data_IF_553954556704
#
_entry.id   IF_553954556704
#
_cell.length_a   1.000
_cell.length_b   1.000
_cell.length_c   1.000
_cell.angle_alpha   90.00
_cell.angle_beta   90.00
_cell.angle_gamma   90.00
#
_symmetry.space_group_name_H-M   'P 1'
#
loop_
_entity.id
_entity.type
_entity.pdbx_description
1 polymer ?
#
# COMPACT_ATOMS: atom_id res chain seq x y z
N UNK A 1 -15.31 -0.78 -52.07
CA UNK A 1 -15.50 0.65 -52.71
C UNK A 1 -14.95 1.18 -51.38
N UNK A 2 -13.80 2.02 -51.27
CA UNK A 2 -13.52 3.30 -50.57
C UNK A 2 -14.69 4.08 -50.33
N UNK A 3 -14.41 5.13 -48.98
CA UNK A 3 -14.40 6.26 -48.73
C UNK A 3 -14.07 6.41 -47.52
N UNK A 4 -13.57 7.77 -47.53
CA UNK A 4 -12.63 8.40 -46.24
C UNK A 4 -13.48 9.50 -45.91
N UNK A 5 -12.67 9.95 -44.58
CA UNK A 5 -12.91 10.60 -43.50
C UNK A 5 -13.73 12.37 -44.33
N UNK A 6 -14.50 13.01 -43.34
CA UNK A 6 -14.22 14.67 -43.54
C UNK A 6 -14.15 15.07 -41.96
N UNK A 7 -13.77 15.66 -42.12
CA UNK A 7 -13.51 16.52 -40.60
C UNK A 7 -14.82 17.84 -40.03
N UNK A 8 -14.25 18.01 -38.35
CA UNK A 8 -15.02 19.09 -38.14
C UNK A 8 -14.00 19.17 -36.86
N UNK A 9 -13.60 21.29 -36.87
CA UNK A 9 -12.86 21.92 -35.63
C UNK A 9 -13.89 23.00 -35.12
N UNK A 10 -13.36 23.44 -34.20
CA UNK A 10 -14.27 23.68 -32.65
C UNK A 10 -15.38 24.36 -32.86
N UNK A 11 -16.49 24.90 -32.27
CA UNK A 11 -17.23 25.73 -31.81
C UNK A 11 -17.01 26.35 -30.80
N UNK A 12 -16.84 27.55 -30.92
CA UNK A 12 -16.72 28.80 -29.75
C UNK A 12 -17.82 29.14 -28.74
N UNK A 13 -18.20 29.50 -27.70
CA UNK A 13 -19.38 29.57 -26.67
C UNK A 13 -19.52 31.10 -27.27
N UNK A 14 -20.98 31.46 -27.69
CA UNK A 14 -21.84 32.47 -27.35
C UNK A 14 -23.20 32.59 -26.93
N UNK A 15 -23.92 33.45 -26.32
CA UNK A 15 -25.13 33.81 -26.46
C UNK A 15 -26.51 32.80 -25.16
N UNK A 16 -26.29 33.10 -24.59
CA UNK A 16 -27.72 33.01 -23.43
C UNK A 16 -28.72 33.88 -23.69
N UNK A 17 -29.99 33.94 -24.05
CA UNK A 17 -31.39 34.69 -23.85
C UNK A 17 -32.71 34.03 -24.52
N UNK A 18 -33.33 33.91 -23.44
CA UNK A 18 -35.20 33.43 -23.09
C UNK A 18 -35.70 32.50 -23.55
N UNK A 19 -35.76 31.25 -22.94
CA UNK A 19 -36.88 31.20 -22.69
C UNK A 19 -38.35 31.15 -22.50
N UNK A 20 -39.13 31.52 -23.73
CA UNK A 20 -40.47 31.59 -22.61
C UNK A 20 -41.29 30.16 -22.62
N UNK A 21 -42.20 30.58 -21.50
CA UNK A 21 -43.23 29.47 -21.93
C UNK A 21 -44.15 29.27 -22.70
N UNK A 22 -44.26 27.93 -23.41
CA UNK A 22 -45.47 27.82 -24.22
C UNK A 22 -45.88 25.64 -23.46
N UNK A 23 -47.15 25.95 -23.51
CA UNK A 23 -48.07 24.85 -23.22
C UNK A 23 -48.16 23.54 -24.03
N UNK A 24 -47.27 22.13 -23.53
CA UNK A 24 -47.83 21.17 -24.45
C UNK A 24 -49.18 20.46 -24.39
N UNK A 25 -50.19 20.61 -25.25
CA UNK A 25 -51.49 19.51 -24.65
C UNK A 25 -51.56 18.40 -24.75
N UNK A 26 -51.99 17.19 -24.14
CA UNK A 26 -52.24 16.32 -24.37
C UNK A 26 -53.07 15.66 -25.45
N UNK A 27 -52.55 14.26 -25.94
CA UNK A 27 -53.80 13.53 -26.83
C UNK A 27 -53.94 12.37 -25.76
N UNK A 28 -54.93 11.64 -25.83
CA UNK A 28 -55.95 10.71 -24.42
C UNK A 28 -55.56 9.34 -24.71
N UNK A 29 -55.12 8.34 -23.61
CA UNK A 29 -55.32 6.93 -23.94
C UNK A 29 -54.03 6.32 -22.93
N UNK A 30 -53.78 6.20 -22.01
CA UNK A 30 -53.27 5.89 -21.14
C UNK A 30 -53.53 5.99 -19.62
N UNK A 31 -54.30 4.56 -18.88
CA UNK A 31 -54.32 4.23 -17.26
C UNK A 31 -53.07 4.57 -16.52
N UNK A 32 -52.88 5.57 -15.97
CA UNK A 32 -52.20 5.65 -14.58
C UNK A 32 -52.22 4.32 -13.83
N UNK A 33 -50.86 3.99 -13.80
CA UNK A 33 -50.88 2.76 -12.29
C UNK A 33 -49.99 3.96 -11.38
N UNK A 34 -51.11 4.42 -9.89
CA UNK A 34 -50.54 4.84 -9.17
C UNK A 34 -49.44 4.05 -8.36
N UNK A 35 -48.00 4.13 -8.88
CA UNK A 35 -46.22 4.42 -8.52
C UNK A 35 -45.88 5.45 -8.60
N UNK A 36 -46.21 6.56 -8.75
CA UNK A 36 -45.23 7.49 -9.72
C UNK A 36 -44.66 8.52 -8.38
N UNK A 37 -45.53 8.71 -7.11
CA UNK A 37 -45.43 9.94 -6.54
C UNK A 37 -44.46 9.35 -5.50
N UNK A 38 -43.52 8.36 -5.21
CA UNK A 38 -42.47 8.24 -4.25
C UNK A 38 -41.31 8.73 -4.94
N UNK A 39 -41.14 7.58 -6.23
CA UNK A 39 -39.83 8.19 -7.11
C UNK A 39 -39.81 9.38 -7.45
N UNK A 40 -40.46 10.10 -7.93
CA UNK A 40 -40.60 11.36 -8.37
C UNK A 40 -40.20 12.34 -6.98
N UNK A 41 -40.52 12.10 -5.99
CA UNK A 41 -40.20 12.92 -4.48
C UNK A 41 -39.08 12.59 -4.13
N UNK A 42 -38.43 11.38 -4.47
CA UNK A 42 -36.64 11.44 -3.88
C UNK A 42 -36.10 11.58 -5.08
N UNK A 43 -36.04 11.54 -6.50
CA UNK A 43 -35.23 12.49 -7.13
C UNK A 43 -35.47 13.82 -7.24
N UNK A 44 -36.68 14.76 -6.84
CA UNK A 44 -36.56 15.98 -7.08
C UNK A 44 -35.88 16.40 -5.13
N UNK A 45 -35.67 15.48 -4.38
CA UNK A 45 -34.81 16.18 -2.89
C UNK A 45 -33.37 16.02 -3.32
N UNK A 46 -33.06 15.06 -4.12
CA UNK A 46 -31.70 14.78 -4.97
C UNK A 46 -31.68 16.23 -6.19
N UNK A 47 -32.09 16.66 -6.43
CA UNK A 47 -32.15 17.53 -7.31
C UNK A 47 -32.18 19.08 -6.37
N UNK A 48 -32.47 19.22 -5.71
CA UNK A 48 -32.63 20.61 -4.64
C UNK A 48 -31.48 20.89 -3.90
N UNK A 49 -30.58 19.56 -3.72
CA UNK A 49 -29.15 19.84 -2.98
C UNK A 49 -28.25 20.14 -3.87
N UNK A 50 -27.99 20.28 -5.26
CA UNK A 50 -27.15 20.47 -6.10
C UNK A 50 -26.58 21.61 -5.79
N UNK A 51 -25.65 22.57 -5.88
CA UNK A 51 -25.13 23.53 -6.50
C UNK A 51 -25.57 23.90 -7.63
N UNK A 52 -26.12 25.12 -7.81
CA UNK A 52 -26.42 25.93 -9.07
C UNK A 52 -25.29 26.15 -10.26
N UNK A 53 -24.11 25.26 -9.96
CA UNK A 53 -23.06 25.47 -11.30
C UNK A 53 -23.59 23.91 -11.61
N UNK A 54 -23.73 22.98 -11.69
CA UNK A 54 -23.66 21.69 -11.73
C UNK A 54 -25.06 21.74 -12.88
N UNK A 55 -24.88 22.05 -14.19
CA UNK A 55 -25.34 21.94 -14.96
C UNK A 55 -24.33 21.19 -15.91
N UNK A 56 -23.95 20.50 -15.48
CA UNK A 56 -22.57 18.88 -16.57
C UNK A 56 -23.50 18.08 -16.76
N UNK A 57 -23.22 17.84 -18.03
CA UNK A 57 -24.55 16.99 -19.04
C UNK A 57 -24.17 15.49 -18.41
N UNK A 58 -22.94 15.01 -17.82
CA UNK A 58 -22.90 13.90 -17.15
C UNK A 58 -24.27 13.57 -16.35
N UNK A 59 -24.73 14.50 -15.57
CA UNK A 59 -26.13 13.91 -14.49
C UNK A 59 -27.19 13.54 -15.91
N UNK A 60 -27.66 14.70 -16.81
CA UNK A 60 -28.43 14.62 -17.71
C UNK A 60 -28.25 13.05 -18.35
N UNK A 61 -26.80 12.33 -18.76
CA UNK A 61 -27.05 11.85 -19.44
C UNK A 61 -27.53 9.86 -18.11
N UNK A 62 -26.60 10.37 -16.91
CA UNK A 62 -27.31 9.13 -16.17
C UNK A 62 -28.55 8.95 -15.48
N UNK A 63 -29.56 10.01 -15.89
CA UNK A 63 -30.95 10.52 -15.95
C UNK A 63 -31.54 10.05 -17.04
N UNK A 64 -31.13 9.86 -18.21
CA UNK A 64 -31.56 9.31 -19.52
C UNK A 64 -30.78 7.89 -19.50
N UNK A 65 -30.07 7.47 -19.03
CA UNK A 65 -30.22 6.25 -18.32
C UNK A 65 -30.88 5.03 -17.50
N UNK A 66 -31.22 5.73 -16.37
CA UNK A 66 -32.50 5.43 -15.73
C UNK A 66 -33.61 5.40 -16.16
N UNK A 67 -34.00 6.25 -17.18
CA UNK A 67 -34.99 6.23 -18.17
C UNK A 67 -35.24 5.12 -19.28
N UNK A 68 -34.11 5.11 -19.71
CA UNK A 68 -33.98 3.94 -20.46
C UNK A 68 -34.66 2.18 -20.23
N UNK A 69 -34.33 2.14 -19.31
CA UNK A 69 -34.57 1.09 -18.45
C UNK A 69 -35.85 0.39 -17.42
N UNK A 70 -36.48 1.70 -18.14
CA UNK A 70 -38.16 1.54 -17.34
C UNK A 70 -39.40 0.63 -18.72
N UNK A 71 -38.52 0.32 -19.37
CA UNK A 71 -39.41 -0.54 -20.80
C UNK A 71 -38.90 -2.02 -20.48
N UNK A 72 -38.83 -2.85 -19.33
CA UNK A 72 -38.86 -4.27 -19.33
C UNK A 72 -37.90 -5.39 -18.41
N UNK A 73 -37.96 -4.73 -17.18
CA UNK A 73 -37.40 -5.51 -16.22
C UNK A 73 -38.08 -5.47 -14.81
N UNK A 74 -37.70 -6.94 -14.02
CA UNK A 74 -38.62 -7.30 -12.71
C UNK A 74 -38.63 -6.09 -11.89
N UNK A 75 -39.07 -6.09 -10.73
CA UNK A 75 -39.46 -5.01 -9.82
C UNK A 75 -38.04 -5.03 -9.07
N UNK A 76 -37.95 -6.33 -8.06
CA UNK A 76 -36.74 -6.78 -7.37
C UNK A 76 -35.71 -7.01 -8.05
N UNK A 77 -35.68 -6.81 -9.41
CA UNK A 77 -34.27 -6.46 -9.88
C UNK A 77 -33.75 -5.32 -10.39
N UNK A 78 -35.31 -4.41 -10.27
CA UNK A 78 -34.46 -3.00 -10.69
C UNK A 78 -34.10 -2.48 -9.51
N UNK A 79 -34.41 -3.02 -8.21
CA UNK A 79 -34.22 -2.21 -7.00
C UNK A 79 -33.25 -2.61 -6.50
N UNK A 80 -32.81 -4.27 -7.19
CA UNK A 80 -30.99 -4.36 -6.78
C UNK A 80 -29.77 -3.77 -7.59
N UNK A 81 -30.40 -3.40 -8.54
CA UNK A 81 -29.45 -2.48 -9.68
C UNK A 81 -29.12 -1.11 -9.60
N UNK A 82 -30.68 -0.44 -9.14
CA UNK A 82 -30.79 0.57 -8.64
C UNK A 82 -29.91 1.19 -7.27
N UNK A 83 -29.87 0.10 -6.55
CA UNK A 83 -29.63 0.15 -5.31
C UNK A 83 -27.62 -0.10 -5.29
N UNK A 84 -27.13 -1.01 -6.00
CA UNK A 84 -25.73 -0.82 -6.30
C UNK A 84 -25.48 0.07 -6.97
N UNK A 85 -26.04 0.69 -8.51
CA UNK A 85 -25.83 1.74 -9.04
C UNK A 85 -26.19 2.92 -8.53
N UNK A 86 -26.66 3.15 -7.16
CA UNK A 86 -27.04 4.35 -6.39
C UNK A 86 -25.49 4.39 -5.62
N UNK A 87 -25.02 3.41 -4.99
CA UNK A 87 -23.70 3.18 -4.44
C UNK A 87 -22.47 3.51 -4.83
N UNK A 88 -22.52 3.23 -5.95
CA UNK A 88 -21.52 3.71 -6.89
C UNK A 88 -21.80 4.84 -7.69
N UNK A 89 -22.87 5.75 -7.69
CA UNK A 89 -23.07 7.33 -7.88
C UNK A 89 -22.89 8.22 -6.51
N UNK A 90 -22.93 7.51 -5.33
CA UNK A 90 -22.35 8.12 -4.11
C UNK A 90 -21.07 8.21 -4.04
N UNK A 91 -20.49 6.47 -4.40
CA UNK A 91 -18.67 7.12 -4.85
C UNK A 91 -18.27 8.01 -5.41
N UNK A 92 -18.89 7.64 -6.62
CA UNK A 92 -18.46 8.86 -7.72
C UNK A 92 -18.61 10.28 -7.17
N UNK A 93 -19.57 10.30 -6.33
CA UNK A 93 -20.04 11.64 -6.27
C UNK A 93 -19.30 12.19 -5.45
N UNK A 94 -18.43 11.54 -4.48
CA UNK A 94 -17.98 11.46 -3.33
C UNK A 94 -16.43 12.37 -3.90
N UNK A 95 -15.93 11.23 -4.98
CA UNK A 95 -14.68 11.47 -5.76
C UNK A 95 -14.87 12.48 -6.11
N UNK A 96 -16.18 13.05 -7.05
CA UNK A 96 -16.44 14.50 -7.82
C UNK A 96 -16.39 15.78 -6.78
N UNK A 97 -17.33 15.59 -5.76
CA UNK A 97 -16.87 16.75 -4.70
C UNK A 97 -16.03 16.79 -3.97
N UNK A 98 -14.53 15.62 -4.21
CA UNK A 98 -13.51 15.88 -3.17
C UNK A 98 -12.40 16.74 -4.52
N UNK A 99 -12.68 16.33 -5.73
CA UNK A 99 -12.05 17.22 -6.68
C UNK A 99 -12.37 18.96 -7.02
N UNK A 100 -13.86 18.75 -7.09
CA UNK A 100 -14.48 20.43 -7.49
C UNK A 100 -14.72 20.92 -6.19
N UNK A 101 -14.92 20.92 -4.73
CA UNK A 101 -15.50 21.60 -3.43
C UNK A 101 -14.51 21.47 -2.48
N UNK A 102 -13.44 20.92 -2.32
CA UNK A 102 -12.58 20.29 -1.97
C UNK A 102 -12.94 19.66 -0.02
N UNK A 103 -11.63 19.48 0.81
CA UNK A 103 -12.28 19.25 1.54
C UNK A 103 -13.73 19.57 2.77
N UNK A 104 -14.60 19.29 2.84
CA UNK A 104 -15.60 19.79 3.77
C UNK A 104 -15.01 20.18 5.32
N UNK A 105 -15.93 21.00 6.22
CA UNK A 105 -15.07 21.10 7.34
C UNK A 105 -15.02 20.27 8.17
N UNK A 106 -15.98 18.79 8.27
CA UNK A 106 -16.20 18.00 9.18
C UNK A 106 -15.07 17.14 8.70
N UNK A 107 -14.54 17.08 7.38
CA UNK A 107 -13.40 16.08 6.40
C UNK A 107 -12.02 16.61 7.28
N UNK A 108 -11.52 18.23 7.44
CA UNK A 108 -10.47 18.74 7.82
C UNK A 108 -10.53 18.56 9.59
N UNK A 109 -11.98 18.34 10.07
CA UNK A 109 -11.70 18.58 11.52
C UNK A 109 -11.03 16.95 11.79
N UNK A 110 -11.77 15.97 11.34
CA UNK A 110 -11.53 14.43 11.30
C UNK A 110 -10.03 14.36 11.18
N UNK A 111 -9.53 14.78 9.92
CA UNK A 111 -7.99 14.91 9.36
C UNK A 111 -7.27 15.43 10.45
N UNK A 112 -8.07 16.48 11.07
CA UNK A 112 -6.95 16.98 12.24
C UNK A 112 -6.70 16.22 13.55
N UNK A 113 -8.16 15.49 14.00
CA UNK A 113 -7.83 14.23 14.63
C UNK A 113 -6.52 12.95 14.44
N UNK A 114 -7.17 12.73 13.56
CA UNK A 114 -5.83 11.50 12.84
C UNK A 114 -4.82 12.12 13.16
N UNK A 115 -4.20 13.31 12.44
CA UNK A 115 -2.79 13.75 12.57
C UNK A 115 -2.29 13.61 13.64
N UNK A 116 -3.47 14.08 14.89
CA UNK A 116 -2.83 14.56 16.67
C UNK A 116 -2.73 13.11 17.05
N UNK A 117 -3.23 12.18 16.76
CA UNK A 117 -2.89 10.43 16.59
C UNK A 117 -2.13 9.96 16.53
N UNK A 118 -1.17 10.02 15.31
CA UNK A 118 0.03 9.92 14.53
C UNK A 118 1.52 10.45 15.18
N UNK A 119 0.68 11.92 15.23
CA UNK A 119 1.96 12.41 14.96
C UNK A 119 1.94 12.99 17.03
N UNK A 120 3.15 11.96 17.67
CA UNK A 120 3.30 11.84 18.89
C UNK A 120 3.85 12.76 19.15
N UNK A 121 4.05 13.63 20.63
CA UNK A 121 5.15 14.73 21.11
C UNK A 121 6.43 14.51 20.73
N UNK A 122 7.28 15.53 19.70
CA UNK A 122 8.40 15.54 19.54
C UNK A 122 9.84 16.01 20.78
N UNK A 123 10.57 15.52 20.99
CA UNK A 123 11.58 15.90 21.92
C UNK A 123 12.70 16.14 21.12
N UNK A 124 13.21 15.27 19.81
CA UNK A 124 13.84 16.15 19.23
C UNK A 124 12.98 15.76 17.80
N UNK A 125 13.70 16.80 16.40
CA UNK A 125 12.98 16.77 15.18
C UNK A 125 14.39 16.46 14.64
N UNK A 126 14.59 15.83 13.34
CA UNK A 126 15.40 15.50 12.41
C UNK A 126 14.86 15.73 10.94
N UNK A 127 15.32 16.75 10.34
CA UNK A 127 15.26 16.91 9.19
C UNK A 127 16.44 15.81 8.13
N UNK A 128 15.40 15.36 7.09
CA UNK A 128 16.63 14.48 6.13
C UNK A 128 16.79 15.32 4.65
N UNK A 129 17.65 14.83 4.14
CA UNK A 129 17.65 15.81 2.85
C UNK A 129 16.81 15.40 1.64
N UNK A 130 16.02 14.36 1.94
CA UNK A 130 15.07 14.26 1.20
C UNK A 130 13.75 15.11 1.16
N UNK A 131 14.01 15.66 2.55
CA UNK A 131 12.61 16.95 2.97
C UNK A 131 12.10 16.11 3.83
N UNK A 132 12.69 14.49 4.32
CA UNK A 132 11.23 13.52 5.60
C UNK A 132 11.95 14.63 6.34
N UNK A 133 10.94 14.63 8.03
CA UNK A 133 11.11 15.12 9.04
C UNK A 133 10.53 14.14 9.98
N UNK A 134 11.89 13.19 10.93
CA UNK A 134 11.68 12.71 11.83
C UNK A 134 11.71 13.34 13.42
N UNK A 135 10.13 12.56 13.87
CA UNK A 135 9.89 13.00 15.10
C UNK A 135 10.93 12.16 16.06
N UNK A 136 11.62 12.09 16.84
CA UNK A 136 12.26 11.80 18.13
C UNK A 136 10.93 11.41 19.44
N UNK A 137 10.09 10.36 19.35
CA UNK A 137 9.35 10.19 19.96
C UNK A 137 9.39 9.14 21.49
N UNK A 138 8.87 9.87 22.32
CA UNK A 138 9.58 8.87 23.91
C UNK A 138 9.06 7.49 23.26
N UNK A 139 10.16 6.42 23.96
CA UNK A 139 9.75 5.04 23.90
C UNK A 139 8.37 4.88 23.97
N UNK A 140 7.52 4.81 25.36
CA UNK A 140 6.48 4.26 25.77
C UNK A 140 5.42 5.29 24.87
N UNK A 141 5.63 6.65 24.46
CA UNK A 141 4.72 7.62 23.88
C UNK A 141 4.49 6.77 22.21
N UNK A 142 5.11 5.70 21.71
CA UNK A 142 4.91 5.57 20.32
C UNK A 142 3.69 5.01 19.78
N UNK A 143 3.38 5.22 18.65
CA UNK A 143 2.10 4.88 18.12
C UNK A 143 1.76 3.20 18.25
N UNK A 144 2.89 2.45 18.87
CA UNK A 144 2.85 1.38 19.12
C UNK A 144 1.66 0.89 20.10
N UNK A 145 1.82 1.70 21.45
CA UNK A 145 1.05 1.46 22.60
C UNK A 145 -0.38 2.21 22.91
N UNK A 146 -0.86 2.75 21.46
CA UNK A 146 -2.15 2.96 21.35
C UNK A 146 -3.35 1.90 21.17
N UNK A 147 -2.36 0.86 20.74
CA UNK A 147 -2.85 -0.55 20.55
C UNK A 147 -3.62 -1.17 21.66
N UNK A 148 -4.98 -1.63 22.27
CA UNK A 148 -5.50 -2.08 23.26
C UNK A 148 -4.97 -3.12 24.35
N UNK A 149 -4.16 -3.83 23.29
CA UNK A 149 -3.48 -5.09 23.49
C UNK A 149 -2.47 -4.63 24.18
N UNK A 150 -1.51 -3.47 23.94
CA UNK A 150 -0.03 -3.06 24.31
C UNK A 150 -0.19 -2.04 25.54
N UNK A 151 -1.08 -1.84 25.75
CA UNK A 151 -1.35 -0.44 26.53
C UNK A 151 -0.86 -0.57 27.88
N UNK A 152 -0.84 -2.04 28.40
CA UNK A 152 -0.43 -2.20 30.02
C UNK A 152 1.12 -3.01 30.09
N UNK A 153 1.56 -3.41 28.88
CA UNK A 153 2.81 -4.41 28.84
C UNK A 153 4.08 -3.37 28.96
N UNK A 154 4.89 -3.99 29.91
CA UNK A 154 6.32 -3.07 30.56
C UNK A 154 7.17 -3.74 29.33
N UNK A 155 7.78 -2.94 28.32
CA UNK A 155 8.58 -3.42 27.17
C UNK A 155 9.86 -2.47 27.86
N UNK A 156 10.56 -2.85 28.47
CA UNK A 156 12.07 -2.58 28.76
C UNK A 156 12.80 -2.70 27.64
N UNK A 157 13.27 -1.67 26.57
CA UNK A 157 14.40 -1.31 25.93
C UNK A 157 15.46 -2.24 26.61
N UNK A 158 15.76 -3.71 26.76
CA UNK A 158 16.47 -4.49 26.83
C UNK A 158 18.12 -4.10 26.64
N UNK A 159 18.56 -3.84 27.83
CA UNK A 159 20.15 -3.19 27.79
C UNK A 159 20.89 -4.68 27.04
N UNK A 160 20.84 -4.64 25.45
CA UNK A 160 22.22 -5.55 25.42
C UNK A 160 23.56 -4.91 25.57
N UNK A 161 24.15 -4.72 26.76
CA UNK A 161 25.37 -4.78 26.72
C UNK A 161 25.99 -5.99 25.71
N UNK A 162 26.63 -5.53 24.72
CA UNK A 162 27.78 -5.88 23.47
C UNK A 162 26.86 -5.21 22.31
N UNK A 163 26.79 -3.99 22.32
CA UNK A 163 27.26 -3.91 20.85
C UNK A 163 28.49 -2.88 21.25
N UNK A 164 29.40 -3.35 21.99
CA UNK A 164 30.90 -2.61 20.95
C UNK A 164 30.90 -1.70 19.94
N UNK A 165 31.32 -0.42 19.87
CA UNK A 165 30.96 0.53 19.11
C UNK A 165 32.03 -0.48 17.90
N UNK A 166 31.05 -0.94 17.04
CA UNK A 166 31.67 -1.03 15.75
C UNK A 166 32.12 0.19 15.05
N UNK A 167 33.21 0.86 15.04
CA UNK A 167 33.82 1.77 13.62
C UNK A 167 32.98 1.24 12.56
N UNK A 168 31.85 0.98 12.65
CA UNK A 168 31.16 0.56 11.11
C UNK A 168 31.24 1.56 10.50
N UNK A 169 32.04 1.97 9.04
CA UNK A 169 32.31 2.81 8.25
C UNK A 169 30.53 3.14 7.42
N UNK A 170 29.29 2.35 7.56
CA UNK A 170 28.04 2.82 7.26
C UNK A 170 27.64 3.13 8.09
N UNK A 171 27.08 4.46 7.34
CA UNK A 171 26.01 5.59 7.63
C UNK A 171 25.04 5.10 6.92
N UNK A 172 24.47 4.25 7.95
CA UNK A 172 23.07 3.56 7.65
C UNK A 172 21.50 3.92 8.39
N UNK A 173 21.87 4.97 9.37
CA UNK A 173 20.95 5.58 10.15
C UNK A 173 20.77 7.14 10.03
N UNK A 174 19.52 8.00 10.74
CA UNK A 174 19.90 9.33 10.63
C UNK A 174 20.98 10.29 10.71
N UNK A 175 21.24 11.34 10.41
CA UNK A 175 22.43 12.36 10.56
C UNK A 175 22.29 12.61 11.94
N UNK A 176 23.50 12.76 12.39
CA UNK A 176 23.93 13.37 14.08
C UNK A 176 23.25 11.89 14.83
N UNK A 177 23.96 11.07 14.85
CA UNK A 177 23.78 9.74 15.55
C UNK A 177 22.09 9.14 15.63
N UNK A 178 21.35 9.49 15.22
CA UNK A 178 19.53 9.65 14.98
C UNK A 178 18.78 10.47 16.77
N UNK A 179 17.91 9.37 16.95
CA UNK A 179 17.11 9.82 18.42
C UNK A 179 18.41 9.37 19.77
N UNK A 180 18.19 10.03 20.72
CA UNK A 180 18.20 10.31 21.91
C UNK A 180 18.24 8.99 22.46
N UNK A 181 18.89 8.74 23.45
CA UNK A 181 18.31 7.72 24.52
C UNK A 181 17.14 7.67 24.62
N UNK A 182 16.30 6.59 24.75
CA UNK A 182 14.52 6.68 25.17
C UNK A 182 13.57 6.95 24.30
N UNK A 183 14.16 7.29 23.51
CA UNK A 183 13.23 7.74 22.08
C UNK A 183 13.52 6.94 20.88
N UNK A 184 12.37 7.00 20.01
CA UNK A 184 12.42 6.03 18.44
C UNK A 184 12.44 7.32 17.34
N UNK A 185 12.50 7.33 16.20
CA UNK A 185 12.49 7.72 14.98
C UNK A 185 11.49 7.69 14.42
N UNK A 186 10.38 8.39 14.02
CA UNK A 186 8.99 8.48 13.48
C UNK A 186 8.89 9.38 12.59
N UNK A 187 8.61 9.21 11.58
CA UNK A 187 8.28 9.66 10.25
C UNK A 187 7.20 10.43 10.44
N UNK A 188 7.07 12.05 10.64
CA UNK A 188 6.00 13.12 10.70
C UNK A 188 5.12 12.50 9.51
N UNK A 189 3.87 12.42 9.94
CA UNK A 189 2.93 12.24 8.74
C UNK A 189 2.28 13.78 8.67
N UNK A 190 2.32 13.86 7.48
CA UNK A 190 1.49 15.41 6.89
C UNK A 190 0.14 15.56 6.82
N UNK A 191 -0.47 16.53 6.78
CA UNK A 191 -2.05 16.68 5.76
C UNK A 191 -2.44 16.20 5.15
N UNK A 192 -1.21 16.42 3.91
CA UNK A 192 -1.27 16.32 2.43
C UNK A 192 -0.91 14.53 2.43
N UNK A 193 -0.77 14.20 3.31
CA UNK A 193 -0.19 12.34 3.24
C UNK A 193 -1.69 11.77 3.63
N UNK A 194 -2.23 11.87 4.56
CA UNK A 194 -3.67 11.19 4.55
C UNK A 194 -4.84 11.78 4.30
N UNK A 195 -4.62 13.10 3.05
CA UNK A 195 -5.40 13.41 2.42
C UNK A 195 -5.63 12.64 0.90
N UNK A 196 -4.03 12.22 0.73
CA UNK A 196 -3.97 11.42 -1.08
C UNK A 196 -3.87 9.73 -0.27
N UNK A 197 -4.04 8.90 0.85
CA UNK A 197 -4.26 7.82 1.06
C UNK A 197 -6.11 8.32 1.48
N UNK A 198 -6.71 9.24 1.64
CA UNK A 198 -7.98 9.02 1.89
C UNK A 198 -8.87 9.04 0.03
N UNK A 199 -8.00 9.91 -0.03
CA UNK A 199 -8.57 10.00 -1.86
C UNK A 199 -7.78 8.35 -2.73
N UNK A 200 -7.00 7.88 -2.33
CA UNK A 200 -6.98 6.60 -2.68
C UNK A 200 -7.76 5.29 -2.52
N UNK A 201 -8.11 5.50 -0.98
CA UNK A 201 -9.39 4.32 -0.30
C UNK A 201 -10.26 3.93 -1.34
N UNK A 202 -11.10 4.72 -1.65
CA UNK A 202 -11.73 4.33 -2.47
C UNK A 202 -11.78 3.31 -4.19
N UNK A 203 -10.08 3.83 -4.71
CA UNK A 203 -9.75 2.92 -5.71
C UNK A 203 -8.98 1.80 -5.10
N UNK A 204 -8.92 1.66 -3.96
CA UNK A 204 -8.00 0.87 -3.52
C UNK A 204 -9.03 -0.53 -3.47
N UNK A 205 -10.24 -0.77 -3.08
CA UNK A 205 -11.04 -2.01 -3.57
C UNK A 205 -11.09 -2.34 -5.05
N UNK A 206 -10.99 -1.41 -6.01
CA UNK A 206 -10.27 -1.78 -7.08
C UNK A 206 -9.59 -2.63 -7.79
N UNK A 207 -8.50 -2.44 -6.85
CA UNK A 207 -6.96 -2.46 -7.68
C UNK A 207 -6.48 -3.98 -7.13
N UNK A 208 -5.71 -3.86 -8.69
CA UNK A 208 -5.35 -5.25 -9.30
C UNK A 208 -3.75 -5.41 -8.14
N UNK A 209 -3.38 -6.57 -7.99
CA UNK A 209 -2.14 -6.86 -7.42
C UNK A 209 -1.91 -7.94 -8.00
N UNK A 210 -0.31 -7.58 -8.28
CA UNK A 210 0.33 -8.76 -8.81
C UNK A 210 1.97 -9.17 -8.41
N UNK A 211 2.11 -10.56 -8.60
CA UNK A 211 3.25 -11.11 -7.48
C UNK A 211 3.79 -11.63 -8.41
N UNK A 212 5.41 -11.33 -7.91
CA UNK A 212 6.19 -12.59 -8.87
C UNK A 212 7.44 -13.37 -7.49
N UNK A 213 6.62 -14.21 -6.65
CA UNK A 213 7.39 -14.66 -5.45
C UNK A 213 7.64 -16.04 -5.75
N UNK A 214 8.74 -15.86 -5.17
CA UNK A 214 9.40 -17.61 -4.65
C UNK A 214 8.96 -17.99 -3.47
N UNK A 215 8.00 -19.32 -2.98
CA UNK A 215 7.92 -19.66 -1.63
C UNK A 215 8.34 -20.95 -1.11
N UNK A 216 8.23 -21.27 -0.21
CA UNK A 216 8.36 -22.22 0.84
C UNK A 216 6.82 -23.40 0.57
N UNK A 217 6.87 -24.64 0.68
CA UNK A 217 5.92 -25.44 0.99
C UNK A 217 4.57 -24.40 2.04
N UNK A 218 3.15 -24.70 1.14
CA UNK A 218 2.34 -24.02 2.50
C UNK A 218 2.06 -24.98 3.30
N UNK A 219 2.64 -25.77 4.41
CA UNK A 219 2.63 -26.77 5.16
C UNK A 219 2.19 -26.25 6.10
N UNK A 220 0.96 -26.67 6.87
CA UNK A 220 0.83 -26.42 8.13
C UNK A 220 1.66 -26.82 9.60
N UNK A 221 2.34 -27.91 9.33
CA UNK A 221 3.31 -28.68 10.03
C UNK A 221 4.82 -27.94 10.07
N UNK A 222 4.98 -26.88 9.07
CA UNK A 222 6.07 -26.50 8.77
C UNK A 222 6.61 -25.44 10.04
N UNK A 223 7.60 -25.63 10.44
CA UNK A 223 7.80 -24.61 12.20
C UNK A 223 8.72 -23.66 11.68
N UNK A 224 8.71 -22.43 10.93
CA UNK A 224 9.16 -21.05 10.46
C UNK A 224 9.68 -20.51 11.33
N UNK A 225 10.60 -20.52 12.37
CA UNK A 225 10.48 -19.39 13.17
C UNK A 225 11.09 -17.86 12.30
N UNK A 226 11.55 -17.86 11.49
CA UNK A 226 12.21 -16.55 10.47
C UNK A 226 12.40 -17.00 8.84
N UNK A 227 12.70 -15.63 8.50
CA UNK A 227 13.14 -15.25 7.04
C UNK A 227 13.97 -14.33 6.34
N UNK A 228 14.93 -14.62 6.08
CA UNK A 228 16.19 -13.71 5.55
C UNK A 228 16.15 -13.13 4.07
N UNK A 229 16.98 -12.14 3.77
CA UNK A 229 17.62 -11.91 2.39
C UNK A 229 18.05 -11.27 2.10
N UNK A 230 18.98 -10.81 1.43
CA UNK A 230 20.14 -9.49 0.74
C UNK A 230 18.94 -9.13 -0.41
N UNK A 231 18.27 -8.20 -0.50
CA UNK A 231 17.71 -7.60 -1.88
C UNK A 231 18.39 -6.79 -2.17
N UNK A 232 18.54 -6.72 -3.66
CA UNK A 232 19.03 -5.21 -4.74
C UNK A 232 17.64 -4.45 -4.27
N UNK A 233 18.60 -3.18 -4.73
CA UNK A 233 17.50 -1.94 -4.36
C UNK A 233 17.37 -1.38 -5.85
N UNK A 234 16.16 -1.30 -6.21
CA UNK A 234 15.92 -0.77 -7.45
C UNK A 234 14.96 0.74 -7.13
N UNK A 235 14.81 1.33 -7.93
CA UNK A 235 13.19 2.74 -8.19
C UNK A 235 12.95 2.43 -9.35
N UNK A 236 11.94 1.66 -9.02
CA UNK A 236 10.96 1.30 -10.94
C UNK A 236 9.95 2.52 -10.92
N UNK A 237 9.78 2.32 -12.42
CA UNK A 237 8.95 3.67 -12.62
C UNK A 237 7.20 3.19 -12.30
N UNK A 238 6.69 3.88 -11.07
CA UNK A 238 5.62 3.47 -10.86
C UNK A 238 4.22 5.65 -11.12
N UNK A 239 3.19 5.03 -11.46
CA UNK A 239 2.24 6.12 -11.38
C UNK A 239 2.08 6.82 -9.77
N UNK A 240 0.90 8.02 -9.83
CA UNK A 240 0.78 8.21 -8.87
C UNK A 240 -0.66 7.16 -7.90
N UNK A 241 -0.93 6.30 -9.10
CA UNK A 241 -2.29 5.11 -8.12
C UNK A 241 -1.51 3.87 -8.34
N UNK A 242 -0.28 3.74 -8.28
CA UNK A 242 0.48 2.56 -8.18
C UNK A 242 1.76 2.31 -7.01
N UNK A 243 2.23 1.12 -6.62
CA UNK A 243 3.33 0.88 -6.42
C UNK A 243 3.53 -0.23 -6.38
N UNK A 244 5.02 -0.22 -5.84
CA UNK A 244 6.25 -1.93 -6.61
C UNK A 244 7.24 -1.87 -5.50
N UNK A 245 7.05 -3.11 -5.32
CA UNK A 245 7.94 -3.34 -3.64
C UNK A 245 8.96 -4.49 -4.02
N UNK A 246 9.50 -4.75 -3.15
CA UNK A 246 10.60 -6.15 -2.99
C UNK A 246 10.40 -6.55 -1.50
N UNK A 247 9.69 -7.85 -1.67
CA UNK A 247 9.78 -8.50 0.13
C UNK A 247 10.53 -9.75 0.28
N UNK A 248 10.48 -9.49 1.67
CA UNK A 248 10.74 -10.88 2.46
C UNK A 248 9.23 -11.07 3.42
N UNK A 249 8.69 -12.26 3.22
CA UNK A 249 7.21 -12.54 3.66
C UNK A 249 7.75 -13.67 4.86
N UNK A 250 6.68 -13.62 5.92
CA UNK A 250 6.20 -14.75 6.73
C UNK A 250 4.96 -15.30 7.09
N UNK A 251 4.25 -16.50 6.83
CA UNK A 251 2.96 -16.35 6.91
C UNK A 251 2.53 -17.62 7.77
N UNK A 252 1.47 -17.40 8.48
CA UNK A 252 0.64 -18.52 9.23
C UNK A 252 -1.03 -18.05 8.96
N UNK A 253 -1.56 -19.07 8.20
CA UNK A 253 -3.37 -18.58 7.92
C UNK A 253 -3.51 -16.71 7.76
N UNK A 254 -4.56 -16.39 8.35
CA UNK A 254 -4.74 -14.73 7.68
C UNK A 254 -3.81 -14.20 8.00
N UNK A 255 -2.63 -14.41 9.02
CA UNK A 255 -1.21 -13.33 9.79
C UNK A 255 -0.01 -13.42 8.66
N UNK A 256 0.05 -12.26 8.29
CA UNK A 256 1.61 -12.18 7.89
C UNK A 256 2.48 -10.84 8.05
N UNK A 257 3.68 -11.30 8.29
CA UNK A 257 4.73 -10.08 8.23
C UNK A 257 5.65 -10.12 7.06
N UNK A 258 5.47 -8.41 6.60
CA UNK A 258 6.46 -8.41 6.02
C UNK A 258 7.61 -7.44 5.60
N UNK A 259 8.59 -7.65 5.49
CA UNK A 259 9.58 -6.03 5.14
C UNK A 259 10.71 -6.38 3.78
N UNK A 260 11.16 -4.89 3.35
CA UNK A 260 11.96 -4.90 2.24
C UNK A 260 11.56 -3.64 1.95
N UNK A 261 11.99 -2.85 0.68
CA UNK A 261 11.91 -1.79 0.16
C UNK A 261 10.76 -1.71 -0.96
N UNK A 262 9.96 -0.24 -1.14
CA UNK A 262 8.98 0.04 -1.61
C UNK A 262 8.74 1.15 -2.40
N UNK A 263 8.60 1.54 -3.52
CA UNK A 263 7.75 2.85 -3.98
C UNK A 263 6.67 2.91 -4.19
N UNK A 264 6.34 4.11 -3.18
CA UNK A 264 4.78 4.28 -3.36
C UNK A 264 4.47 5.40 -3.33
N UNK A 265 3.93 6.38 -4.48
CA UNK A 265 3.26 7.65 -4.58
C UNK A 265 2.62 7.63 -3.67
N UNK A 266 1.29 7.06 -3.12
CA UNK A 266 0.13 7.07 -2.60
C UNK A 266 0.24 7.75 -1.29
N UNK A 267 1.50 6.84 -0.41
CA UNK A 267 1.49 6.19 0.97
C UNK A 267 2.78 8.10 0.96
N UNK A 268 3.44 8.19 0.11
CA UNK A 268 4.71 9.12 0.35
C UNK A 268 4.38 10.32 -0.39
N UNK A 269 3.58 10.69 -1.35
CA UNK A 269 3.67 11.63 -2.21
C UNK A 269 5.22 11.78 -3.37
N UNK A 270 5.97 11.05 -3.57
CA UNK A 270 6.67 11.14 -4.15
C UNK A 270 7.72 9.54 -4.31
N UNK A 271 8.47 9.57 -5.48
CA UNK A 271 9.17 8.05 -6.27
C UNK A 271 10.12 7.34 -5.73
N UNK A 272 10.68 7.83 -4.56
CA UNK A 272 11.80 7.80 -3.66
C UNK A 272 11.41 6.13 -3.32
N UNK A 273 12.69 5.05 -3.11
CA UNK A 273 12.70 3.73 -2.83
C UNK A 273 12.64 4.10 -1.54
N UNK A 274 12.06 3.53 -0.35
CA UNK A 274 11.69 2.97 1.14
C UNK A 274 12.11 2.29 2.14
N UNK A 275 12.62 2.05 2.77
CA UNK A 275 12.06 0.82 3.80
C UNK A 275 10.59 0.83 4.26
N UNK A 276 10.65 -0.52 4.63
CA UNK A 276 9.11 -0.89 4.73
C UNK A 276 8.96 -2.00 5.45
N UNK A 277 7.63 -1.83 6.36
CA UNK A 277 7.03 -3.07 6.78
C UNK A 277 5.68 -3.14 7.06
N UNK A 278 5.04 -4.30 6.91
CA UNK A 278 3.51 -4.55 6.68
C UNK A 278 3.58 -5.92 7.64
N UNK A 279 2.19 -5.57 8.44
CA UNK A 279 1.72 -6.49 9.17
C UNK A 279 0.41 -6.49 9.04
N UNK A 280 -0.05 -8.15 8.55
CA UNK A 280 -1.48 -8.48 8.80
C UNK A 280 -1.37 -9.30 9.98
N UNK A 281 -2.89 -9.30 11.23
CA UNK A 281 -3.30 -10.14 12.06
C UNK A 281 -5.08 -10.15 11.64
N UNK A 282 -4.99 -11.15 11.48
CA UNK A 282 -6.64 -11.41 11.13
C UNK A 282 -6.70 -10.60 9.96
N UNK A 283 -7.50 -9.86 10.38
CA UNK A 283 -8.71 -8.86 9.52
C UNK A 283 -7.90 -7.46 9.67
N UNK A 284 -6.82 -7.31 10.51
CA UNK A 284 -6.51 -5.78 10.68
C UNK A 284 -5.06 -5.77 9.83
N UNK A 285 -4.74 -4.90 9.14
CA UNK A 285 -3.47 -4.48 8.63
C UNK A 285 -2.70 -3.59 9.01
N UNK A 286 -1.85 -3.20 9.01
CA UNK A 286 -1.00 -2.45 9.22
C UNK A 286 0.67 -1.90 8.14
N UNK A 287 0.41 -0.70 8.09
CA UNK A 287 1.43 0.28 6.97
C UNK A 287 2.39 0.75 8.24
N UNK A 288 3.69 0.14 8.08
CA UNK A 288 5.14 0.76 9.06
C UNK A 288 4.42 1.33 10.42
N UNK A 289 4.42 2.73 10.93
CA UNK A 289 3.53 3.32 12.00
C UNK A 289 2.33 4.04 11.82
N UNK A 290 1.83 3.77 10.77
CA UNK A 290 0.46 4.27 9.89
C UNK A 290 -0.74 3.95 11.34
N UNK A 291 0.06 3.28 11.80
CA UNK A 291 -1.64 2.14 12.64
C UNK A 291 -0.53 1.52 14.09
N UNK A 292 -1.52 1.19 15.00
CA UNK A 292 -0.58 0.57 16.08
C UNK A 292 -0.41 -0.95 16.54
N UNK A 293 0.86 -1.47 16.84
CA UNK A 293 1.12 -2.57 16.70
C UNK A 293 2.45 -3.15 16.83
N UNK A 294 3.55 -2.22 16.26
CA UNK A 294 4.98 -2.75 15.55
C UNK A 294 5.88 -1.39 16.66
N UNK A 295 6.56 -1.72 17.87
CA UNK A 295 7.06 -1.60 18.77
C UNK A 295 8.74 -1.22 18.18
N UNK A 296 8.90 0.19 17.58
CA UNK A 296 10.59 0.35 17.49
C UNK A 296 10.78 0.16 18.81
N UNK A 297 12.51 0.11 18.31
CA UNK A 297 13.76 0.30 19.47
C UNK A 297 14.63 0.75 18.78
N UNK A 298 14.61 0.91 17.84
CA UNK A 298 16.27 1.40 17.17
C UNK A 298 16.13 3.31 17.21
N UNK A 299 17.18 3.95 17.65
CA UNK A 299 17.21 4.95 17.86
C UNK A 299 18.08 5.81 16.87
N UNK A 300 18.36 4.74 16.10
CA UNK A 300 19.33 5.61 14.51
C UNK A 300 18.35 4.93 13.13
N UNK A 301 18.09 4.00 13.09
CA UNK A 301 17.63 3.87 11.95
C UNK A 301 16.59 3.51 11.88
N UNK A 302 15.40 4.41 10.82
CA UNK A 302 14.16 4.36 11.54
C UNK A 302 13.32 3.78 10.13
N UNK A 303 12.17 2.83 10.08
CA UNK A 303 11.44 2.90 8.99
C UNK A 303 11.18 4.24 8.11
N UNK A 304 10.38 4.27 6.79
CA UNK A 304 10.27 5.14 5.74
C UNK A 304 11.63 5.51 5.30
N UNK A 305 13.11 5.31 5.83
CA UNK A 305 13.90 5.74 5.08
C UNK A 305 14.34 5.89 3.29
N UNK A 306 14.44 6.59 3.10
CA UNK A 306 15.03 6.49 1.60
C UNK A 306 15.92 5.63 1.67
N UNK A 307 16.25 5.28 0.24
CA UNK A 307 17.58 3.93 -0.08
C UNK A 307 18.07 4.99 -1.40
N UNK A 308 19.22 4.96 -1.78
CA UNK A 308 20.32 4.65 -2.37
C UNK A 308 19.93 3.80 -3.28
N UNK A 309 19.54 3.87 -4.67
CA UNK A 309 19.26 2.78 -5.76
C UNK A 309 20.20 2.02 -6.48
N UNK A 310 20.35 1.33 -7.32
CA UNK A 310 21.07 0.43 -8.07
C UNK A 310 21.25 1.15 -9.32
N UNK A 311 21.99 1.59 -10.13
CA UNK A 311 22.48 2.00 -11.54
C UNK A 311 23.27 1.40 -12.12
N UNK A 312 23.11 1.41 -13.14
CA UNK A 312 24.72 0.58 -14.34
C UNK A 312 25.87 1.28 -13.56
N UNK A 313 26.60 -0.30 -13.72
CA UNK A 313 27.99 0.12 -12.81
C UNK A 313 28.06 0.23 -10.99
N UNK A 314 27.09 0.52 -10.32
CA UNK A 314 26.70 0.77 -8.70
C UNK A 314 25.67 0.32 -8.23
N UNK A 315 25.86 -1.19 -7.36
CA UNK A 315 24.90 -1.90 -7.18
C UNK A 315 24.51 -1.66 -5.73
N UNK A 316 23.60 -1.24 -5.19
CA UNK A 316 23.19 -1.26 -3.56
C UNK A 316 22.16 -2.61 -3.11
N UNK A 317 22.86 -3.09 -2.43
CA UNK A 317 22.23 -4.69 -1.81
C UNK A 317 21.57 -3.40 0.15
N UNK A 318 20.48 -4.53 0.57
CA UNK A 318 19.91 -4.36 1.92
C UNK A 318 19.55 -5.32 2.46
N UNK A 319 20.13 -5.83 3.79
CA UNK A 319 19.24 -7.10 4.53
C UNK A 319 18.56 -7.20 5.11
N UNK A 320 17.49 -7.63 5.01
CA UNK A 320 16.57 -7.55 5.90
C UNK A 320 16.08 -8.86 6.43
N UNK A 321 15.25 -9.37 7.57
CA UNK A 321 15.32 -10.62 8.56
C UNK A 321 13.98 -10.13 9.39
N UNK A 322 13.32 -10.87 9.66
CA UNK A 322 11.96 -11.40 10.04
C UNK A 322 12.34 -12.37 10.95
N UNK A 323 12.20 -12.75 12.34
CA UNK A 323 13.02 -13.41 12.80
C UNK A 323 11.78 -13.73 14.42
N UNK A 324 11.36 -14.63 14.69
CA UNK A 324 10.81 -15.06 15.86
C UNK A 324 11.69 -15.76 17.44
N UNK A 325 11.82 -14.84 17.99
CA UNK A 325 12.47 -14.87 19.40
C UNK A 325 11.60 -15.68 20.38
N UNK A 326 12.34 -17.04 20.13
CA UNK A 326 12.39 -18.82 21.35
C UNK A 326 11.76 -18.00 22.47
N UNK A 327 12.30 -17.03 23.38
CA UNK A 327 11.96 -16.67 24.68
C UNK A 327 10.69 -16.24 24.69
N UNK A 328 10.87 -15.11 24.00
CA UNK A 328 9.06 -14.67 24.40
C UNK A 328 8.22 -14.75 23.18
N UNK A 329 8.39 -14.82 22.12
CA UNK A 329 7.64 -15.67 21.06
C UNK A 329 7.36 -13.98 19.65
N UNK A 330 8.42 -12.99 20.51
CA UNK A 330 8.16 -11.54 19.50
C UNK A 330 8.75 -11.73 18.26
N UNK A 331 8.19 -11.52 17.21
CA UNK A 331 8.16 -11.24 15.93
C UNK A 331 9.02 -9.99 15.91
N UNK A 332 10.59 -10.23 15.53
CA UNK A 332 11.82 -8.93 14.98
C UNK A 332 11.96 -8.75 14.03
N UNK A 333 11.85 -7.54 13.37
CA UNK A 333 12.63 -6.69 12.20
C UNK A 333 14.01 -6.66 12.48
N UNK A 334 14.44 -7.52 11.49
CA UNK A 334 16.33 -6.71 11.99
C UNK A 334 16.73 -6.43 10.68
N UNK A 335 17.77 -5.86 10.23
CA UNK A 335 17.94 -4.80 9.46
C UNK A 335 19.84 -4.78 9.35
N UNK A 336 20.23 -4.99 8.04
CA UNK A 336 21.57 -4.60 7.92
C UNK A 336 22.56 -5.99 8.17
N UNK A 337 23.99 -6.28 7.58
CA UNK A 337 24.67 -6.78 7.93
C UNK A 337 25.05 -7.08 9.45
N UNK A 338 24.95 -6.01 10.42
CA UNK A 338 24.74 -6.37 11.94
C UNK A 338 23.53 -7.01 12.11
N UNK A 339 22.61 -7.26 11.38
CA UNK A 339 21.67 -7.98 12.54
C UNK A 339 20.87 -6.64 13.32
N UNK A 340 20.55 -5.55 12.93
CA UNK A 340 20.41 -4.50 13.90
C UNK A 340 18.67 -4.69 13.98
N UNK A 341 18.34 -4.57 15.69
CA UNK A 341 16.87 -4.82 15.87
C UNK A 341 16.38 -3.33 15.51
N UNK A 342 15.73 -3.10 14.80
CA UNK A 342 14.74 -2.05 14.63
C UNK A 342 13.67 -1.95 15.10
N UNK A 343 12.78 -3.20 15.23
CA UNK A 343 11.92 -2.78 16.04
C UNK A 343 10.63 -4.84 16.30
N UNK A 344 10.04 -4.75 16.70
CA UNK A 344 9.33 -5.84 16.97
C UNK A 344 7.84 -5.74 16.78
N UNK A 345 6.88 -6.93 16.34
CA UNK A 345 5.45 -7.49 16.33
C UNK A 345 5.35 -8.02 18.14
N UNK A 346 4.73 -7.83 18.87
CA UNK A 346 4.01 -8.64 19.76
C UNK A 346 3.14 -10.03 19.19
N UNK A 347 3.37 -11.08 20.23
CA UNK A 347 2.79 -11.88 19.72
C UNK A 347 0.85 -12.40 19.97
N UNK A 348 0.95 -11.01 20.96
CA UNK A 348 -0.92 -11.38 21.11
C UNK A 348 -1.50 -10.33 19.88
N UNK A 349 -0.96 -9.92 19.27
CA UNK A 349 -0.58 -9.33 18.10
C UNK A 349 -1.88 -10.43 17.36
N UNK A 350 -1.57 -11.71 17.07
CA UNK A 350 -1.94 -12.61 16.39
C UNK A 350 -2.46 -13.60 16.35
N UNK A 351 -2.62 -14.27 15.73
CA UNK A 351 -3.59 -15.65 15.62
C UNK A 351 -2.62 -17.09 15.34
N UNK A 352 -2.46 -16.77 13.57
CA UNK A 352 -1.35 -17.76 13.65
C UNK A 352 0.05 -17.54 13.68
N UNK A 353 0.19 -16.29 13.39
CA UNK A 353 1.62 -15.81 13.84
C UNK A 353 2.01 -16.01 15.34
N UNK A 354 1.06 -15.79 16.13
CA UNK A 354 1.48 -16.08 17.39
C UNK A 354 2.37 -17.58 17.34
N UNK A 355 2.58 -18.41 16.44
CA UNK A 355 3.23 -19.13 16.83
C UNK A 355 4.25 -19.26 15.86
N UNK A 356 4.69 -20.52 15.43
CA UNK A 356 5.38 -20.34 13.79
C UNK A 356 4.93 -19.82 12.41
N UNK A 357 5.50 -19.43 11.81
CA UNK A 357 4.97 -19.42 10.48
C UNK A 357 4.91 -20.76 9.48
N UNK A 358 4.22 -21.26 9.08
CA UNK A 358 4.06 -22.11 7.80
C UNK A 358 4.57 -21.94 6.43
N UNK A 359 4.74 -21.13 6.12
CA UNK A 359 5.05 -20.29 4.56
C UNK A 359 6.35 -19.08 4.54
N UNK A 360 7.54 -19.08 3.98
CA UNK A 360 8.07 -17.93 3.85
C UNK A 360 7.74 -17.56 2.03
N UNK A 361 8.08 -16.62 1.77
CA UNK A 361 8.19 -16.29 0.82
C UNK A 361 9.61 -15.04 0.74
N UNK A 362 9.99 -14.61 -0.85
CA UNK A 362 10.64 -13.76 -1.45
C UNK A 362 10.12 -13.61 -2.85
N UNK A 363 10.26 -12.03 -3.35
CA UNK A 363 10.75 -11.72 -4.56
C UNK A 363 9.75 -10.50 -4.89
N UNK A 364 9.04 -9.73 -5.77
CA UNK A 364 8.21 -8.66 -6.08
C UNK A 364 6.69 -9.02 -6.02
N UNK A 365 6.27 -7.81 -5.30
CA UNK A 365 4.88 -7.26 -5.21
C UNK A 365 4.23 -6.16 -5.99
N UNK A 366 3.59 -5.92 -6.80
CA UNK A 366 2.77 -4.72 -7.37
C UNK A 366 1.29 -4.49 -6.95
N UNK A 367 1.00 -3.24 -7.34
CA UNK A 367 -0.45 -2.91 -7.27
C UNK A 367 -0.57 -2.09 -8.28
N UNK A 368 -1.81 -1.67 -8.99
CA UNK A 368 -2.59 -1.22 -9.42
C UNK A 368 -3.74 -0.48 -9.64
N UNK A 369 -4.19 0.60 -9.30
CA UNK A 369 -5.84 1.06 -9.38
C UNK A 369 -6.27 1.67 -10.28
N UNK A 370 -5.37 1.66 -11.70
CA UNK A 370 -5.90 1.87 -13.39
C UNK A 370 -5.61 1.21 -13.81
N UNK A 371 -6.06 0.97 -15.26
CA UNK A 371 -5.64 -0.28 -16.42
C UNK A 371 -4.25 -0.30 -16.58
N UNK A 372 -3.05 0.67 -16.29
CA UNK A 372 -1.74 0.25 -16.25
C UNK A 372 -1.17 -0.46 -15.22
N UNK A 373 0.07 -1.34 -15.55
CA UNK A 373 0.75 -1.85 -14.31
C UNK A 373 2.12 -1.38 -14.39
N UNK A 374 2.78 -1.48 -13.09
CA UNK A 374 4.27 -0.36 -12.83
C UNK A 374 5.27 -1.00 -13.41
N UNK A 375 6.38 -1.07 -13.20
CA UNK A 375 7.38 -1.39 -13.56
C UNK A 375 8.14 -2.26 -12.23
N UNK A 376 8.23 -3.83 -11.91
CA UNK A 376 8.40 -4.23 -10.77
C UNK A 376 10.23 -4.39 -10.69
N UNK A 377 10.84 -4.87 -9.62
CA UNK A 377 12.11 -4.81 -9.64
C UNK A 377 13.26 -3.97 -10.49
N UNK A 378 13.79 -3.86 -11.31
CA UNK A 378 14.76 -3.55 -12.41
C UNK A 378 13.85 -2.61 -13.49
N UNK A 379 12.43 -3.75 -13.64
CA UNK A 379 11.83 -3.07 -14.75
C UNK A 379 12.24 -4.13 -15.75
N UNK A 380 12.92 -5.46 -15.90
CA UNK A 380 13.48 -6.16 -16.83
C UNK A 380 12.72 -8.02 -16.78
N UNK A 381 12.59 -8.58 -17.36
CA UNK A 381 12.27 -9.73 -17.14
C UNK A 381 13.82 -10.66 -17.04
N UNK A 382 13.67 -11.36 -15.91
CA UNK A 382 14.76 -12.48 -16.02
C UNK A 382 14.84 -13.52 -16.74
N UNK A 383 15.06 -13.25 -18.49
CA UNK A 383 14.86 -14.57 -19.14
C UNK A 383 16.71 -14.73 -18.98
N UNK A 384 17.60 -14.17 -18.70
CA UNK A 384 18.72 -14.40 -18.28
C UNK A 384 19.41 -13.90 -17.35
N UNK A 385 19.77 -14.62 -16.00
CA UNK A 385 20.11 -14.22 -15.02
C UNK A 385 20.70 -13.47 -15.00
N UNK A 386 21.28 -12.20 -14.27
CA UNK A 386 22.07 -11.54 -14.11
C UNK A 386 22.25 -10.28 -13.29
N UNK A 387 23.54 -11.17 -12.17
CA UNK A 387 23.74 -9.97 -10.76
C UNK A 387 23.97 -8.28 -10.91
N UNK A 388 23.85 -8.10 -11.96
CA UNK A 388 24.05 -6.76 -12.12
C UNK A 388 23.01 -6.20 -13.02
N UNK A 389 22.10 -6.77 -13.39
CA UNK A 389 20.94 -6.33 -14.05
C UNK A 389 19.78 -6.25 -13.16
N UNK A 390 19.41 -7.50 -13.20
CA UNK A 390 17.78 -8.01 -12.55
C UNK A 390 17.75 -7.87 -11.17
N UNK A 391 16.61 -7.25 -10.61
CA UNK A 391 16.28 -7.52 -8.94
C UNK A 391 16.71 -8.93 -8.65
N UNK A 392 16.66 -8.84 -7.46
CA UNK A 392 17.21 -10.14 -6.61
C UNK A 392 16.53 -9.93 -5.35
N UNK A 393 16.41 -11.46 -4.86
CA UNK A 393 16.45 -11.43 -3.47
C UNK A 393 17.38 -12.68 -3.30
N UNK A 394 18.43 -12.72 -2.80
CA UNK A 394 19.64 -13.53 -2.49
C UNK A 394 20.17 -13.52 -1.37
N UNK A 395 20.98 -14.90 -1.13
CA UNK A 395 20.92 -15.36 0.44
C UNK A 395 19.65 -15.48 1.08
N UNK A 396 18.74 -16.15 0.72
CA UNK A 396 17.75 -16.24 1.15
C UNK A 396 17.62 -17.41 1.58
N UNK A 397 17.17 -17.34 3.32
CA UNK A 397 16.83 -18.51 4.38
C UNK A 397 16.04 -18.11 5.41
N UNK A 398 15.39 -19.51 5.95
CA UNK A 398 14.59 -19.94 6.66
C UNK A 398 15.49 -19.86 8.52
N UNK A 399 14.72 -19.52 9.17
CA UNK A 399 14.80 -19.78 10.55
C UNK A 399 14.08 -21.07 11.23
N UNK A 400 14.86 -22.47 11.06
CA UNK A 400 13.99 -23.44 12.14
C UNK A 400 13.02 -23.55 13.12
N UNK A 401 12.71 -24.23 13.88
CA UNK A 401 12.08 -24.08 15.19
C UNK A 401 13.07 -23.80 16.33
N UNK A 402 14.52 -24.46 16.16
CA UNK A 402 15.63 -24.10 16.65
C UNK A 402 16.44 -22.73 16.84
N UNK A 403 15.62 -22.13 16.23
CA UNK A 403 16.83 -20.73 15.30
C UNK A 403 17.69 -20.48 14.30
N UNK A 404 17.76 -21.72 14.16
CA UNK A 404 19.22 -21.98 12.97
C UNK A 404 18.63 -21.81 11.65
N UNK A 405 19.76 -20.97 11.24
CA UNK A 405 19.66 -20.45 10.07
C UNK A 405 19.71 -21.66 9.03
N UNK A 406 18.89 -22.21 7.81
CA UNK A 406 18.93 -22.85 6.65
C UNK A 406 18.68 -22.10 5.56
N UNK A 407 19.13 -22.74 4.74
CA UNK A 407 18.40 -23.31 3.29
C UNK A 407 17.24 -23.47 2.98
N UNK A 408 15.99 -22.68 2.25
CA UNK A 408 14.93 -23.28 2.19
C UNK A 408 14.81 -24.14 1.43
N UNK A 409 16.46 -24.61 0.17
CA UNK A 409 15.49 -25.62 -0.17
C UNK A 409 14.68 -25.06 -1.84
N UNK A 410 13.93 -26.58 -1.63
CA UNK A 410 13.00 -26.25 -2.96
C UNK A 410 12.16 -25.37 -2.97
N UNK A 411 11.88 -24.33 -3.49
CA UNK A 411 10.95 -23.47 -3.49
C UNK A 411 9.57 -23.89 -4.88
N UNK A 412 8.37 -22.90 -4.33
CA UNK A 412 7.50 -23.36 -5.60
C UNK A 412 7.23 -21.83 -5.95
N UNK A 413 7.03 -21.46 -6.95
CA UNK A 413 6.56 -20.46 -8.23
C UNK A 413 5.49 -20.45 -7.73
N UNK A 414 5.24 -18.93 -7.42
CA UNK A 414 3.91 -17.97 -7.28
C UNK A 414 3.95 -16.74 -8.38
N UNK A 415 3.51 -16.84 -9.30
CA UNK A 415 3.44 -15.87 -10.59
C UNK A 415 1.83 -15.62 -11.02
N UNK A 416 1.27 -14.83 -10.87
CA UNK A 416 -0.42 -14.23 -11.45
C UNK A 416 -0.39 -13.70 -12.65
N UNK A 417 0.81 -13.00 -12.98
CA UNK A 417 0.69 -12.21 -14.48
C UNK A 417 2.13 -12.65 -15.32
N UNK A 418 2.58 -13.89 -15.52
CA UNK A 418 3.40 -13.87 -16.18
C UNK A 418 4.12 -13.32 -17.74
N UNK A 419 2.84 -12.45 -18.13
CA UNK A 419 3.21 -12.20 -19.15
C UNK A 419 3.70 -10.28 -18.63
N UNK A 420 3.50 -10.02 -17.69
CA UNK A 420 4.15 -8.97 -16.98
C UNK A 420 5.35 -8.93 -15.98
N UNK A 421 5.08 -9.99 -15.17
CA UNK A 421 6.15 -10.20 -14.36
C UNK A 421 6.44 -11.63 -14.26
N UNK A 422 8.03 -12.05 -14.20
CA UNK A 422 8.53 -13.40 -13.90
C UNK A 422 8.93 -13.06 -12.63
N UNK A 423 9.10 -14.66 -12.20
CA UNK A 423 10.25 -15.32 -10.83
C UNK A 423 10.89 -16.26 -11.27
N UNK A 424 12.37 -16.17 -10.88
CA UNK A 424 13.29 -16.90 -11.50
C UNK A 424 13.81 -17.66 -10.47
N UNK A 425 14.07 -18.69 -9.56
CA UNK A 425 14.87 -19.54 -8.25
C UNK A 425 15.88 -19.94 -8.92
N UNK A 426 17.40 -19.44 -8.11
CA UNK A 426 18.57 -19.91 -8.76
C UNK A 426 19.32 -20.62 -7.28
N UNK A 427 19.38 -21.78 -7.04
CA UNK A 427 19.79 -22.18 -6.09
C UNK A 427 20.86 -22.17 -5.33
N UNK A 428 22.14 -21.72 -6.52
CA UNK A 428 23.62 -21.56 -6.29
C UNK A 428 23.80 -20.67 -7.70
N UNK A 429 23.80 -19.63 -6.98
CA UNK A 429 24.33 -18.60 -8.60
C UNK A 429 25.97 -18.09 -8.03
N UNK A 430 26.55 -17.71 -7.07
CA UNK A 430 27.89 -18.26 -6.71
C UNK A 430 28.29 -17.83 -5.27
N UNK A 431 29.42 -18.20 -4.73
CA UNK A 431 29.51 -17.89 -2.95
C UNK A 431 29.11 -16.82 -2.24
N UNK A 432 29.14 -15.72 -3.08
CA UNK A 432 28.25 -14.29 -2.44
C UNK A 432 27.41 -13.99 -3.02
N UNK A 433 26.37 -14.37 -3.58
CA UNK A 433 24.81 -14.55 -3.48
C UNK A 433 24.00 -15.48 -2.79
N UNK A 434 24.92 -16.98 -3.21
CA UNK A 434 24.05 -18.15 -2.74
C UNK A 434 22.70 -18.46 -3.13
N UNK A 435 21.49 -18.90 -2.62
CA UNK A 435 20.82 -18.62 -2.75
C UNK A 435 19.77 -17.84 -3.58
N UNK A 436 19.42 -17.89 -4.83
CA UNK A 436 18.96 -16.46 -5.45
C UNK A 436 17.37 -16.73 -5.80
N UNK A 437 16.50 -15.89 -5.77
CA UNK A 437 15.55 -15.24 -5.94
C UNK A 437 15.54 -14.28 -7.31
N UNK A 438 15.46 -14.65 -8.30
CA UNK A 438 15.29 -13.46 -9.18
C UNK A 438 13.92 -12.79 -9.51
N UNK A 439 13.31 -11.86 -10.01
CA UNK A 439 12.31 -11.14 -9.95
C UNK A 439 12.26 -9.80 -11.14
N UNK A 440 11.11 -9.67 -11.65
CA UNK A 440 11.13 -8.42 -12.43
C UNK A 440 9.79 -8.70 -13.57
N UNK A 441 9.61 -7.05 -14.09
CA UNK A 441 9.03 -7.37 -15.50
C UNK A 441 8.79 -5.93 -15.96
N UNK A 442 8.85 -5.21 -16.32
CA UNK A 442 8.57 -4.04 -17.08
C UNK A 442 6.80 -3.23 -16.52
N UNK A 443 5.73 -4.61 -16.22
CA UNK A 443 4.53 -4.00 -16.42
C UNK A 443 4.25 -3.76 -17.46
N UNK A 444 3.30 -2.40 -18.02
CA UNK A 444 2.37 -2.13 -18.88
C UNK A 444 3.17 -0.48 -18.91
N UNK A 445 3.91 -0.02 -18.45
CA UNK A 445 4.50 0.89 -18.42
C UNK A 445 5.24 1.31 -19.72
N UNK A 446 5.32 1.35 -20.73
CA UNK A 446 6.55 1.40 -21.63
C UNK A 446 7.75 2.47 -21.72
#
# INVERSE_FOLDING_TARGET
MYLEASSCRPCTVEGFSTLKSSAIEQPPGMNIFKGGSQAGSSIAKLAAGLPRSTTSEVVSAVIWEVEATFWGTDFEVFAIVIGESLKEIEKVMAFLNYEVEGLSKKDNEELGRQLKLLNKPAIKTIKTEYGDIYDCVDFYQQPAFDHPLLKNHTYYPQRDKESSTSNSSFKMGLKDGGCPMGTVPIRRTTKEDLIRERRFNASYARGTFHFALEQTSNDPRNQISGAGTTASMYNPKVLPNQWSASVVKVQNGRDQIQAGWRVDPILYGDTHTRFYSLFKAGTTQCFNTRCPGFVIVNTQIPLDKVFKTTRPGTLFEETFFIERDLKNGRWWLRYGPDFAQIGFWPPELFTGLKGFASQAAWGGETFSSVPTFPQMGSGRIPLVVSTNEDAYCSKISILDSAGKTKDPGRLSRFEDAHALYQVVDEPVTNEDFGHTVFYGGPGSVK
#
